data_IF_790437770224
#
_entry.id   IF_790437770224
#
_cell.length_a   1.000
_cell.length_b   1.000
_cell.length_c   1.000
_cell.angle_alpha   90.00
_cell.angle_beta   90.00
_cell.angle_gamma   90.00
#
_symmetry.space_group_name_H-M   'P 1'
#
loop_
_entity.id
_entity.type
_entity.pdbx_description
1 polymer ?
#
# COMPACT_ATOMS: atom_id res chain seq x y z
N UNK A 1 5.16 -28.88 4.88
CA UNK A 1 5.65 -28.10 4.93
C UNK A 1 4.47 -26.66 5.65
N UNK A 2 2.98 -27.32 5.15
CA UNK A 2 2.71 -26.21 5.69
C UNK A 2 2.05 -25.26 6.95
N UNK A 3 2.23 -26.28 7.74
CA UNK A 3 1.70 -25.90 9.26
C UNK A 3 2.88 -24.57 9.60
N UNK A 4 3.74 -24.43 8.92
CA UNK A 4 4.92 -23.31 9.83
C UNK A 4 4.34 -22.05 8.85
N UNK A 5 4.01 -22.39 7.54
CA UNK A 5 3.97 -21.07 6.21
C UNK A 5 2.30 -20.62 7.16
N UNK A 6 1.07 -21.65 8.25
CA UNK A 6 0.00 -21.28 8.51
C UNK A 6 0.60 -20.45 9.62
N UNK A 7 1.34 -20.78 10.44
CA UNK A 7 1.59 -19.80 11.98
C UNK A 7 2.53 -18.81 11.50
N UNK A 8 3.52 -18.73 10.73
CA UNK A 8 3.84 -17.55 10.10
C UNK A 8 2.92 -16.32 9.55
N UNK A 9 1.81 -16.89 8.70
CA UNK A 9 1.21 -15.55 7.95
C UNK A 9 0.39 -15.07 9.53
N UNK A 10 -0.37 -15.89 10.09
CA UNK A 10 -1.23 -15.36 11.21
C UNK A 10 -0.79 -15.08 12.40
N UNK A 11 0.63 -15.90 12.91
CA UNK A 11 1.56 -14.92 13.77
C UNK A 11 1.98 -13.36 13.29
N UNK A 12 2.45 -13.17 11.77
CA UNK A 12 3.02 -11.26 11.47
C UNK A 12 1.90 -10.71 11.22
N UNK A 13 0.49 -11.17 10.79
CA UNK A 13 -0.91 -10.27 10.29
C UNK A 13 -0.98 -10.02 12.44
N UNK A 14 -1.02 -10.77 13.42
CA UNK A 14 -1.47 -10.69 14.66
C UNK A 14 -0.33 -9.38 14.85
N UNK A 15 0.38 -9.72 14.93
CA UNK A 15 1.80 -9.17 15.39
C UNK A 15 1.52 -7.76 14.83
N UNK A 16 1.56 -7.35 13.48
CA UNK A 16 1.46 -6.28 12.97
C UNK A 16 0.32 -5.71 13.16
N UNK A 17 -0.83 -6.20 13.18
CA UNK A 17 -2.49 -5.51 13.84
C UNK A 17 -1.92 -4.87 15.53
N UNK A 18 -1.45 -5.98 16.27
CA UNK A 18 -1.02 -5.50 17.79
C UNK A 18 -0.18 -4.22 17.81
N UNK A 19 0.86 -4.33 16.77
CA UNK A 19 1.76 -3.31 17.04
C UNK A 19 0.93 -1.72 16.16
N UNK A 20 0.22 -2.34 14.72
CA UNK A 20 -0.41 -0.79 14.47
C UNK A 20 -1.03 -0.53 15.47
N UNK A 21 -2.02 -1.23 16.30
CA UNK A 21 -2.81 -0.73 17.34
C UNK A 21 -2.37 0.23 18.34
N UNK A 22 -0.91 -0.60 19.10
CA UNK A 22 -0.48 0.13 20.00
C UNK A 22 0.15 1.26 19.81
N UNK A 23 1.02 1.45 18.66
CA UNK A 23 1.22 2.83 18.45
C UNK A 23 0.26 3.99 17.38
N UNK A 24 -1.06 3.75 17.35
CA UNK A 24 -2.17 4.77 16.69
C UNK A 24 -2.07 5.72 18.13
N UNK A 25 -2.27 5.70 18.92
CA UNK A 25 -2.44 6.60 19.99
C UNK A 25 -1.02 7.82 20.20
N UNK A 26 0.07 7.06 20.08
CA UNK A 26 1.15 7.71 19.64
C UNK A 26 1.35 8.67 18.50
N UNK A 27 1.06 8.15 16.88
CA UNK A 27 0.98 9.07 15.78
C UNK A 27 -0.21 10.19 16.15
N UNK A 28 -1.79 9.56 16.38
CA UNK A 28 -2.32 10.60 16.51
C UNK A 28 -2.35 11.56 17.29
N UNK A 29 -1.70 11.71 18.26
CA UNK A 29 -1.19 12.82 19.14
C UNK A 29 -0.31 13.20 18.42
N UNK A 30 0.64 12.91 17.72
CA UNK A 30 1.86 13.43 16.90
C UNK A 30 1.12 14.76 15.79
N UNK A 31 -0.12 14.22 15.01
CA UNK A 31 -0.69 14.64 14.70
C UNK A 31 -1.68 15.84 14.55
N UNK A 32 -2.28 15.54 15.85
CA UNK A 32 -2.94 16.09 16.43
C UNK A 32 -1.83 17.95 17.23
N UNK A 33 -0.67 17.31 17.37
CA UNK A 33 0.07 18.20 17.81
C UNK A 33 0.45 19.45 16.68
N UNK A 34 0.79 19.09 15.77
CA UNK A 34 1.46 19.73 14.58
C UNK A 34 -0.01 19.83 14.11
N UNK A 35 -1.20 19.73 13.84
CA UNK A 35 -2.74 20.63 13.24
C UNK A 35 -3.00 20.15 11.84
N UNK A 36 -2.11 18.61 11.68
CA UNK A 36 -1.98 17.79 10.65
C UNK A 36 -3.29 17.30 10.45
N UNK A 37 -4.67 18.10 10.36
CA UNK A 37 -5.85 17.66 10.13
C UNK A 37 -6.45 18.27 8.78
N UNK A 38 -7.73 17.19 8.21
CA UNK A 38 -7.96 17.59 7.23
C UNK A 38 -8.81 18.86 6.74
N UNK A 39 -8.71 19.11 5.56
CA UNK A 39 -9.43 20.25 5.47
C UNK A 39 -10.61 20.08 4.34
N UNK A 40 -11.55 20.42 4.75
CA UNK A 40 -13.09 20.28 4.33
C UNK A 40 -13.16 21.46 2.43
N UNK A 41 -13.06 21.10 1.65
CA UNK A 41 -13.57 21.86 0.40
C UNK A 41 -14.97 22.65 0.85
N UNK A 42 -14.74 23.81 0.24
CA UNK A 42 -15.98 25.12 0.47
C UNK A 42 -17.42 24.30 0.37
N UNK A 43 -18.66 24.39 0.78
CA UNK A 43 -19.55 23.90 0.11
C UNK A 43 -20.37 24.63 -1.39
N UNK A 44 -20.07 25.66 -1.94
CA UNK A 44 -20.04 26.88 -2.84
C UNK A 44 -19.54 25.87 -4.47
N UNK A 45 -18.38 25.16 -3.84
CA UNK A 45 -17.46 24.43 -4.83
C UNK A 45 -18.08 22.40 -4.64
N UNK A 46 -18.21 22.54 -3.83
CA UNK A 46 -18.74 20.99 -3.76
C UNK A 46 -19.57 20.24 -3.18
N UNK A 47 -21.13 20.79 -3.10
CA UNK A 47 -21.81 20.49 -2.07
C UNK A 47 -22.91 19.37 -1.37
N UNK A 48 -22.59 18.01 -2.60
CA UNK A 48 -22.48 17.05 -1.58
C UNK A 48 -21.06 16.35 -0.79
N UNK A 49 -19.49 16.21 -1.87
CA UNK A 49 -18.75 16.33 -0.64
C UNK A 49 -18.85 17.20 1.04
N UNK A 50 -19.18 18.92 0.86
CA UNK A 50 -19.18 19.53 2.61
C UNK A 50 -20.45 18.69 3.21
N UNK A 51 -21.62 18.21 2.76
CA UNK A 51 -22.67 17.36 3.31
C UNK A 51 -21.87 16.21 3.96
N UNK A 52 -21.45 15.04 3.53
CA UNK A 52 -20.90 13.49 3.58
C UNK A 52 -20.07 13.99 4.67
N UNK A 53 -19.00 15.28 4.54
CA UNK A 53 -17.57 15.18 5.20
C UNK A 53 -17.30 15.82 6.14
N UNK A 54 -18.23 17.18 6.79
CA UNK A 54 -18.70 18.41 7.27
C UNK A 54 -18.17 17.92 9.11
N UNK A 55 -18.69 16.52 9.55
CA UNK A 55 -18.55 16.02 10.88
C UNK A 55 -16.84 15.24 10.87
N UNK A 56 -16.52 15.23 9.76
CA UNK A 56 -14.62 14.92 9.54
C UNK A 56 -13.87 16.19 9.63
N UNK A 57 -14.33 17.72 9.81
CA UNK A 57 -13.59 18.54 10.20
C UNK A 57 -12.61 18.49 11.67
N UNK A 58 -11.55 18.98 11.01
CA UNK A 58 -10.31 18.75 12.42
C UNK A 58 -9.90 17.57 12.53
N UNK A 59 -10.33 15.99 11.98
CA UNK A 59 -9.58 15.17 11.94
C UNK A 59 -8.54 14.70 11.34
N UNK A 60 -7.31 13.92 12.34
CA UNK A 60 -6.10 14.23 11.59
C UNK A 60 -5.62 13.17 9.94
N UNK A 61 -5.58 13.94 8.67
CA UNK A 61 -5.24 13.68 8.17
C UNK A 61 -4.06 12.31 8.12
N UNK A 62 -3.21 11.42 6.87
CA UNK A 62 -2.42 10.83 7.52
C UNK A 62 -2.19 9.43 7.75
N UNK A 63 -3.85 8.75 8.22
CA UNK A 63 -3.66 7.55 9.08
C UNK A 63 -2.83 6.27 8.07
N UNK A 64 -2.79 6.37 6.68
CA UNK A 64 -1.66 5.77 6.08
C UNK A 64 -0.57 5.44 6.55
N UNK A 65 -0.14 6.42 7.69
CA UNK A 65 1.25 6.15 8.14
C UNK A 65 1.15 4.93 8.99
N UNK A 66 -0.04 4.47 9.76
CA UNK A 66 -0.06 3.29 10.58
C UNK A 66 0.17 2.19 9.77
N UNK A 67 -0.18 2.41 8.74
CA UNK A 67 0.19 0.93 7.68
C UNK A 67 1.60 0.64 7.18
N UNK A 68 2.02 1.63 6.44
CA UNK A 68 3.35 1.24 5.86
C UNK A 68 4.19 1.47 6.52
N UNK A 69 4.33 2.54 7.78
CA UNK A 69 5.27 2.09 8.84
C UNK A 69 5.71 1.08 9.57
N UNK A 70 4.66 0.19 9.90
CA UNK A 70 4.37 -1.22 10.80
C UNK A 70 4.53 -2.06 10.06
N UNK A 71 4.48 -1.89 8.12
CA UNK A 71 4.71 -3.18 7.26
C UNK A 71 6.00 -2.99 7.64
N UNK A 72 7.05 -1.55 7.20
CA UNK A 72 8.25 -1.70 6.63
C UNK A 72 9.26 -2.04 7.94
N UNK A 73 8.51 -1.76 9.23
CA UNK A 73 8.92 -1.65 10.33
C UNK A 73 9.24 -3.24 10.98
N UNK A 74 8.47 -4.20 10.26
CA UNK A 74 8.39 -4.75 11.17
C UNK A 74 9.15 -6.52 9.84
N UNK A 75 8.98 -5.74 8.68
CA UNK A 75 9.50 -6.51 7.72
C UNK A 75 11.12 -6.42 8.12
N UNK A 76 11.42 -4.71 8.04
CA UNK A 76 12.66 -4.72 8.93
C UNK A 76 13.64 -5.41 9.52
N UNK A 77 12.57 -5.61 11.45
CA UNK A 77 12.95 -6.68 11.86
C UNK A 77 13.08 -7.68 11.65
N UNK A 78 12.17 -8.50 11.08
CA UNK A 78 12.52 -9.91 11.01
C UNK A 78 13.16 -10.19 9.84
N UNK A 79 13.61 -9.47 8.59
CA UNK A 79 14.78 -9.18 7.95
C UNK A 79 16.81 -9.17 8.76
N UNK A 80 16.41 -8.03 9.97
CA UNK A 80 17.66 -7.92 10.91
C UNK A 80 17.87 -8.50 11.25
N UNK A 81 16.66 -9.50 12.40
CA UNK A 81 16.84 -10.51 12.99
C UNK A 81 17.15 -11.93 12.44
N UNK A 82 16.94 -12.15 11.25
CA UNK A 82 17.15 -13.60 10.56
C UNK A 82 18.34 -13.10 9.97
N UNK A 83 19.61 -12.09 9.85
CA UNK A 83 20.28 -12.03 9.54
C UNK A 83 21.72 -12.05 10.90
N UNK A 84 21.13 -11.42 11.93
CA UNK A 84 21.90 -11.35 13.28
C UNK A 84 22.00 -12.14 14.15
N UNK A 85 20.78 -13.09 14.05
CA UNK A 85 20.19 -13.94 14.93
C UNK A 85 20.31 -15.33 14.44
N UNK A 86 21.60 -16.37 14.67
CA UNK A 86 22.12 -17.84 14.21
C UNK A 86 20.78 -18.85 14.30
N UNK A 87 19.22 -18.41 15.06
CA UNK A 87 18.10 -19.20 15.31
C UNK A 87 17.30 -19.29 14.01
N UNK A 88 17.19 -20.64 13.78
CA UNK A 88 16.12 -21.15 12.60
C UNK A 88 14.92 -20.11 12.46
N UNK A 89 14.48 -19.86 13.72
CA UNK A 89 13.12 -19.52 13.98
C UNK A 89 12.58 -18.16 12.83
N UNK A 90 14.05 -17.42 12.96
CA UNK A 90 14.24 -15.80 12.76
C UNK A 90 14.38 -15.97 11.48
N UNK A 91 15.33 -16.95 11.02
CA UNK A 91 15.27 -16.77 9.28
C UNK A 91 14.00 -17.35 8.85
N UNK A 92 13.06 -18.24 8.87
CA UNK A 92 11.68 -18.55 8.59
C UNK A 92 11.03 -18.06 8.43
N UNK A 93 10.52 -16.90 10.00
CA UNK A 93 9.74 -15.86 9.62
C UNK A 93 10.33 -14.57 8.53
N UNK A 94 11.18 -14.70 8.36
CA UNK A 94 11.94 -13.38 7.42
C UNK A 94 11.04 -13.87 6.06
N UNK A 95 10.94 -13.20 5.27
CA UNK A 95 9.73 -12.59 4.29
C UNK A 95 10.12 -12.05 3.15
N UNK A 96 11.71 -11.21 3.61
CA UNK A 96 12.20 -10.79 2.49
C UNK A 96 13.08 -11.51 1.71
N UNK A 97 13.25 -12.77 1.74
CA UNK A 97 13.81 -13.31 0.73
C UNK A 97 13.90 -13.61 -0.28
N UNK A 98 12.55 -13.43 -1.12
CA UNK A 98 12.66 -13.72 -2.98
C UNK A 98 12.66 -12.40 -3.44
N UNK A 99 12.94 -12.22 -4.58
CA UNK A 99 13.50 -11.01 -5.28
C UNK A 99 11.97 -10.37 -5.34
N UNK A 100 10.85 -11.38 -6.24
CA UNK A 100 9.77 -10.11 -6.06
C UNK A 100 8.96 -9.90 -4.73
N UNK A 101 9.27 -10.28 -3.67
CA UNK A 101 8.90 -9.25 -2.59
C UNK A 101 9.38 -8.14 -2.55
N UNK A 102 10.31 -7.56 -3.45
CA UNK A 102 11.07 -5.86 -2.66
C UNK A 102 10.16 -5.17 -3.74
N UNK A 103 9.63 -5.38 -4.71
CA UNK A 103 8.78 -4.79 -5.86
C UNK A 103 7.70 -4.49 -5.23
N UNK A 104 6.84 -5.08 -4.31
CA UNK A 104 5.53 -4.92 -3.56
C UNK A 104 5.97 -3.66 -2.32
N UNK A 105 7.12 -4.22 -1.51
CA UNK A 105 7.58 -3.32 -0.89
C UNK A 105 7.81 -1.77 -1.23
N UNK A 106 8.70 -1.74 -2.34
CA UNK A 106 9.15 -0.39 -3.33
C UNK A 106 7.78 0.36 -3.37
N UNK A 107 6.66 -0.36 -4.23
CA UNK A 107 5.55 0.46 -4.82
C UNK A 107 5.11 0.62 -3.60
N UNK A 108 5.01 0.37 -2.60
CA UNK A 108 4.34 0.36 -1.03
C UNK A 108 5.11 1.44 -0.47
N UNK A 109 6.58 1.64 -0.43
CA UNK A 109 6.82 2.71 -0.26
C UNK A 109 6.70 4.40 -1.31
N UNK A 110 7.34 4.06 -2.16
CA UNK A 110 6.74 5.26 -3.03
C UNK A 110 5.60 5.58 -3.49
N UNK A 111 4.43 4.74 -3.20
CA UNK A 111 2.94 5.56 -3.06
C UNK A 111 2.89 6.19 -2.16
N UNK A 112 3.40 6.02 -0.92
CA UNK A 112 3.36 6.00 0.40
C UNK A 112 3.96 7.39 0.53
N UNK A 113 5.06 7.57 -0.05
CA UNK A 113 5.68 8.73 0.32
C UNK A 113 5.00 9.91 -0.87
N UNK A 114 4.73 9.50 -1.87
CA UNK A 114 3.66 10.44 -3.21
C UNK A 114 2.42 11.03 -1.97
N UNK A 115 1.32 9.75 -1.25
CA UNK A 115 0.69 10.11 -0.78
C UNK A 115 0.50 10.97 0.51
N UNK A 116 1.79 10.47 0.95
CA UNK A 116 2.08 11.89 2.08
C UNK A 116 2.22 13.34 1.78
N UNK A 117 3.56 13.34 0.85
CA UNK A 117 3.89 14.34 0.32
C UNK A 117 2.39 15.18 -0.78
N UNK A 118 1.17 14.51 -0.86
CA UNK A 118 -0.05 14.80 -1.30
C UNK A 118 -0.67 15.13 0.04
N UNK A 119 -0.81 14.40 0.88
CA UNK A 119 -1.46 15.05 2.44
C UNK A 119 -0.90 16.32 2.91
N UNK A 120 0.66 16.35 2.75
CA UNK A 120 1.29 17.46 3.26
C UNK A 120 1.31 18.67 2.83
N UNK A 121 0.85 18.74 1.17
CA UNK A 121 0.75 19.91 0.27
C UNK A 121 -1.26 20.40 0.68
N UNK A 122 -1.85 19.34 0.95
CA UNK A 122 -3.53 19.81 1.48
C UNK A 122 -3.74 20.17 2.43
N UNK A 123 -2.68 19.89 3.60
CA UNK A 123 -3.10 20.51 5.02
C UNK A 123 -2.58 22.49 4.72
N UNK A 124 -0.96 22.44 3.81
CA UNK A 124 -0.33 23.52 3.95
C UNK A 124 -1.81 24.30 3.01
N UNK A 125 -2.70 23.88 2.65
CA UNK A 125 -3.35 25.02 1.07
C UNK A 125 -2.72 25.07 -0.13
N UNK A 126 -1.54 24.03 -0.18
CA UNK A 126 -0.61 23.77 -1.43
C UNK A 126 -1.38 23.48 -2.55
N UNK A 127 -1.25 24.28 -3.87
CA UNK A 127 -2.13 23.19 -4.82
C UNK A 127 -3.14 23.98 -5.54
N UNK A 128 -4.04 24.11 -6.72
CA UNK A 128 -5.20 24.04 -7.13
C UNK A 128 -5.85 23.79 -6.12
N UNK A 129 -6.67 25.39 -5.80
CA UNK A 129 -7.95 25.48 -4.95
C UNK A 129 -7.42 24.74 -3.26
N UNK A 130 -6.27 24.49 -3.08
CA UNK A 130 -5.68 24.21 -1.71
C UNK A 130 -5.76 22.84 -1.65
N UNK A 131 -6.27 22.01 -2.33
CA UNK A 131 -6.56 20.76 -2.69
C UNK A 131 -4.93 19.69 -2.74
N UNK A 132 -3.91 20.34 -2.71
CA UNK A 132 -2.87 19.35 -2.75
C UNK A 132 -2.17 19.14 -4.59
N UNK A 133 -2.00 17.92 -4.79
CA UNK A 133 -1.41 17.63 -6.03
C UNK A 133 -2.57 17.34 -7.39
N UNK A 134 -1.97 18.54 -8.77
CA UNK A 134 -3.07 18.53 -9.10
C UNK A 134 -2.93 16.65 -10.09
N UNK A 135 -4.60 16.47 -10.44
CA UNK A 135 -4.37 14.87 -11.35
C UNK A 135 -3.62 14.49 -11.98
N UNK A 136 -3.23 15.51 -13.13
CA UNK A 136 -2.11 15.18 -13.81
C UNK A 136 -0.58 14.88 -13.40
N UNK A 137 -0.18 15.68 -12.13
CA UNK A 137 1.03 15.20 -11.37
C UNK A 137 0.83 13.76 -10.86
N UNK A 138 0.26 14.01 -10.54
CA UNK A 138 -0.17 11.76 -9.65
C UNK A 138 -0.26 11.04 -11.00
N UNK A 139 -1.14 11.12 -11.78
CA UNK A 139 -1.08 10.17 -12.80
C UNK A 139 0.40 10.31 -13.46
N UNK A 140 1.10 11.00 -13.92
CA UNK A 140 2.87 10.99 -14.16
C UNK A 140 3.49 10.31 -12.99
N UNK A 141 3.22 10.52 -11.62
CA UNK A 141 4.41 9.98 -10.95
C UNK A 141 4.15 8.58 -10.49
N UNK A 142 2.24 8.19 -10.76
CA UNK A 142 2.10 6.97 -10.96
C UNK A 142 2.75 6.22 -11.97
N UNK A 143 2.48 6.74 -13.31
CA UNK A 143 3.19 5.96 -14.47
C UNK A 143 4.35 6.11 -14.12
N UNK A 144 5.23 6.65 -13.46
CA UNK A 144 6.82 6.11 -13.26
C UNK A 144 7.10 5.46 -12.21
N UNK A 145 6.23 5.34 -11.25
CA UNK A 145 6.24 3.96 -10.62
C UNK A 145 6.05 2.83 -10.94
N UNK A 146 4.87 2.87 -11.54
CA UNK A 146 4.60 1.69 -12.65
C UNK A 146 5.29 0.89 -13.53
N UNK A 147 6.43 2.26 -14.48
CA UNK A 147 7.25 2.16 -15.15
C UNK A 147 8.59 1.54 -14.98
N UNK A 148 8.85 1.78 -13.80
CA UNK A 148 10.22 0.72 -12.75
C UNK A 148 9.69 0.11 -12.61
N UNK A 149 8.68 -0.65 -12.13
CA UNK A 149 7.89 -1.46 -12.07
C UNK A 149 7.82 -2.72 -12.97
N UNK A 150 7.17 -2.12 -13.80
CA UNK A 150 7.16 -3.24 -15.08
C UNK A 150 8.61 -3.54 -16.18
N UNK A 151 9.78 -2.31 -15.71
CA UNK A 151 11.14 -2.72 -15.97
C UNK A 151 11.88 -3.98 -15.46
N UNK A 152 11.27 -3.96 -14.27
CA UNK A 152 11.53 -5.10 -13.05
C UNK A 152 11.19 -6.20 -13.53
N UNK A 153 10.23 -5.97 -13.61
CA UNK A 153 9.52 -7.55 -13.80
C UNK A 153 9.66 -8.40 -15.35
N UNK A 154 9.75 -7.31 -16.19
CA UNK A 154 10.50 -7.37 -17.80
C UNK A 154 11.30 -8.00 -17.76
N UNK A 155 12.96 -6.78 -17.48
CA UNK A 155 14.16 -7.05 -17.39
C UNK A 155 15.25 -8.08 -16.45
N UNK A 156 13.99 -8.07 -15.57
CA UNK A 156 15.70 -8.44 -14.93
C UNK A 156 14.88 -9.96 -13.64
N UNK A 157 13.27 -9.99 -13.41
CA UNK A 157 12.76 -11.33 -13.69
C UNK A 157 12.35 -12.23 -14.62
N UNK A 158 12.81 -12.08 -15.86
CA UNK A 158 11.91 -12.40 -16.93
C UNK A 158 10.77 -12.84 -17.04
N UNK A 159 9.66 -12.00 -16.76
CA UNK A 159 8.48 -12.22 -16.26
C UNK A 159 7.64 -11.77 -17.15
N UNK A 160 7.33 -12.09 -18.50
CA UNK A 160 5.74 -11.71 -19.34
C UNK A 160 4.61 -12.59 -19.74
N UNK A 161 4.95 -13.26 -18.60
CA UNK A 161 3.54 -14.27 -18.67
C UNK A 161 2.35 -13.97 -17.83
N UNK A 162 0.97 -13.95 -18.56
CA UNK A 162 -0.51 -13.94 -17.69
C UNK A 162 -0.74 -15.29 -17.66
N UNK A 163 -1.17 -15.70 -16.36
CA UNK A 163 -1.96 -17.05 -16.55
C UNK A 163 -3.49 -16.61 -16.28
N UNK A 164 -4.28 -16.69 -17.36
CA UNK A 164 -5.75 -16.80 -17.60
C UNK A 164 -6.26 -18.35 -16.65
N UNK A 165 -6.86 -18.10 -15.90
CA UNK A 165 -7.64 -19.74 -15.32
C UNK A 165 -8.30 -19.81 -16.44
N UNK A 166 -8.32 -21.19 -16.26
CA UNK A 166 -8.58 -22.50 -17.27
C UNK A 166 -8.07 -22.43 -18.60
N UNK A 167 -7.88 -21.25 -19.15
CA UNK A 167 -7.15 -21.29 -20.49
C UNK A 167 -5.55 -21.24 -20.28
N UNK A 168 -4.97 -21.05 -18.97
CA UNK A 168 -3.25 -21.71 -19.72
C UNK A 168 -2.54 -20.10 -19.13
N UNK A 169 -1.15 -20.72 -19.16
CA UNK A 169 -0.22 -19.12 -19.77
C UNK A 169 -0.13 -18.46 -20.74
N UNK A 170 -0.48 -17.39 -21.08
CA UNK A 170 0.09 -16.38 -22.72
C UNK A 170 1.44 -15.57 -22.09
N UNK A 171 1.93 -15.97 -23.19
CA UNK A 171 3.35 -15.30 -23.16
C UNK A 171 2.75 -13.98 -24.18
N UNK A 172 2.98 -12.63 -23.53
CA UNK A 172 2.81 -10.92 -23.89
C UNK A 172 3.78 -10.61 -24.21
N UNK A 173 5.11 -10.69 -23.88
CA UNK A 173 6.19 -10.02 -24.67
C UNK A 173 6.20 -8.71 -24.06
N UNK A 174 6.50 -8.39 -25.18
CA UNK A 174 6.38 -6.41 -24.61
C UNK A 174 5.21 -5.79 -24.37
N UNK A 175 4.18 -6.62 -24.68
CA UNK A 175 2.64 -6.31 -24.17
C UNK A 175 2.73 -6.53 -22.82
N UNK A 176 3.28 -6.99 -22.41
CA UNK A 176 3.50 -6.82 -20.77
C UNK A 176 3.56 -5.09 -20.14
N UNK A 177 4.55 -5.15 -20.16
CA UNK A 177 4.94 -3.44 -19.95
C UNK A 177 3.93 -2.19 -20.09
N UNK A 178 3.14 -1.94 -21.04
CA UNK A 178 2.18 -1.41 -20.89
C UNK A 178 0.56 -1.99 -20.09
N UNK A 179 0.36 -3.25 -20.21
CA UNK A 179 -0.51 -3.93 -19.38
C UNK A 179 -0.19 -3.42 -17.98
N UNK A 180 1.04 -3.86 -17.02
CA UNK A 180 1.30 -3.51 -16.08
C UNK A 180 1.41 -2.17 -15.82
N UNK A 181 1.43 -0.88 -16.52
CA UNK A 181 1.34 0.25 -16.06
C UNK A 181 -0.03 0.69 -16.02
N UNK A 182 -1.11 0.08 -17.10
CA UNK A 182 -2.52 0.14 -16.71
C UNK A 182 -2.89 -0.47 -15.44
N UNK A 183 -2.50 -1.75 -15.05
CA UNK A 183 -2.80 -2.17 -13.87
C UNK A 183 -2.87 -1.35 -12.63
N UNK A 184 -1.48 -0.94 -12.60
CA UNK A 184 -0.97 -0.15 -11.35
C UNK A 184 -1.46 1.27 -11.40
N UNK A 185 -1.57 2.20 -12.06
CA UNK A 185 -2.29 3.17 -12.60
C UNK A 185 -3.53 3.01 -12.13
N UNK A 186 -4.51 2.31 -13.06
CA UNK A 186 -6.13 2.41 -13.15
C UNK A 186 -5.91 1.53 -11.22
N UNK A 187 -5.60 0.83 -10.34
CA UNK A 187 -6.16 -0.02 -9.42
C UNK A 187 -5.29 1.34 -8.13
N UNK A 188 -4.44 2.22 -8.32
CA UNK A 188 -3.89 3.49 -7.57
C UNK A 188 -5.35 4.70 -7.48
N UNK A 189 -5.84 4.92 -9.14
CA UNK A 189 -7.01 5.61 -8.92
C UNK A 189 -8.30 5.49 -8.44
N UNK A 190 -8.74 3.82 -8.51
CA UNK A 190 -9.71 3.44 -8.09
C UNK A 190 -9.77 3.36 -6.70
N UNK A 191 -8.81 2.75 -5.74
CA UNK A 191 -8.52 3.00 -4.43
C UNK A 191 -8.08 4.23 -3.95
N UNK A 192 -7.82 5.22 -4.67
CA UNK A 192 -8.20 6.81 -4.26
C UNK A 192 -9.51 7.15 -4.50
N UNK A 193 -10.75 6.92 -5.21
CA UNK A 193 -11.81 7.10 -5.36
C UNK A 193 -12.72 6.41 -3.89
N UNK A 194 -12.61 5.10 -4.05
CA UNK A 194 -12.96 4.70 -2.57
C UNK A 194 -12.62 5.15 -1.48
N UNK A 195 -11.87 5.50 -1.18
CA UNK A 195 -11.37 6.17 0.24
C UNK A 195 -12.33 7.97 0.50
N UNK A 196 -13.35 8.06 0.54
CA UNK A 196 -14.13 8.85 0.73
C UNK A 196 -15.31 8.62 2.07
N UNK A 197 -15.37 7.20 2.38
CA UNK A 197 -16.27 7.08 3.32
C UNK A 197 -15.24 6.14 4.32
N UNK A 198 -15.55 6.70 6.04
CA UNK A 198 -15.05 5.81 6.85
C UNK A 198 -14.90 4.76 6.97
N UNK A 199 -13.91 3.89 7.12
CA UNK A 199 -13.27 2.45 6.91
C UNK A 199 -13.86 1.61 5.55
N UNK A 200 -14.29 2.46 4.08
CA UNK A 200 -14.78 1.86 3.13
C UNK A 200 -13.49 1.40 2.61
N UNK A 201 -12.50 2.36 2.05
CA UNK A 201 -11.16 1.38 1.43
C UNK A 201 -10.28 0.72 2.22
N UNK A 202 -10.22 0.46 3.29
CA UNK A 202 -9.89 -0.22 4.73
C UNK A 202 -10.56 -2.00 4.55
N UNK A 203 -12.28 -1.43 4.53
CA UNK A 203 -12.89 -2.67 4.36
C UNK A 203 -12.71 -3.42 2.81
N UNK A 204 -12.53 -2.68 2.10
CA UNK A 204 -12.55 -3.35 0.61
C UNK A 204 -10.84 -3.77 0.85
N UNK A 205 -9.75 -3.36 1.19
CA UNK A 205 -8.46 -3.77 1.00
C UNK A 205 -8.37 -4.67 1.88
N UNK A 206 -8.89 -4.73 3.39
CA UNK A 206 -8.57 -6.01 3.85
C UNK A 206 -9.47 -7.17 3.05
N UNK A 207 -10.44 -7.61 2.57
CA UNK A 207 -10.80 -8.38 1.70
C UNK A 207 -10.20 -8.57 0.40
N UNK A 208 -9.44 -7.79 0.10
CA UNK A 208 -8.70 -8.20 -1.34
C UNK A 208 -6.98 -8.74 -0.74
N UNK A 209 -6.72 -8.15 0.14
CA UNK A 209 -5.53 -8.53 0.73
C UNK A 209 -5.56 -10.28 1.23
N UNK A 210 -7.02 -10.40 2.16
CA UNK A 210 -7.22 -11.75 2.51
C UNK A 210 -7.47 -12.64 1.20
N UNK A 211 -8.11 -12.28 0.14
CA UNK A 211 -8.02 -13.16 -0.93
C UNK A 211 -6.60 -13.35 -1.24
N UNK A 212 -5.90 -12.36 -1.34
CA UNK A 212 -4.46 -12.52 -2.43
C UNK A 212 -3.68 -13.47 -1.47
N UNK A 213 -3.28 -13.27 0.06
CA UNK A 213 -2.68 -14.52 0.98
C UNK A 213 -3.39 -15.87 0.65
N UNK A 214 -4.76 -16.22 0.54
CA UNK A 214 -5.75 -17.26 0.06
C UNK A 214 -4.65 -17.52 -1.03
N UNK A 215 -4.67 -16.75 -2.31
CA UNK A 215 -4.34 -17.50 -3.28
C UNK A 215 -2.53 -18.04 -3.16
N UNK A 216 -1.94 -17.13 -2.41
CA UNK A 216 -0.67 -17.19 -2.53
C UNK A 216 -0.32 -18.24 -1.61
N UNK A 217 -1.13 -18.70 -0.34
CA UNK A 217 -1.05 -19.74 0.45
C UNK A 217 -1.57 -21.22 -0.53
N UNK A 218 -2.68 -21.27 -1.34
CA UNK A 218 -3.03 -21.90 -2.36
C UNK A 218 -2.17 -22.43 -3.46
N UNK A 219 -1.08 -21.17 -4.02
CA UNK A 219 0.19 -21.40 -5.10
C UNK A 219 1.53 -22.23 -4.15
N UNK A 220 1.55 -22.16 -2.68
CA UNK A 220 2.95 -23.01 -1.98
C UNK A 220 3.68 -21.38 -1.97
N UNK A 221 3.27 -20.28 -2.11
CA UNK A 221 4.23 -19.13 -2.36
C UNK A 221 4.10 -18.20 -1.31
N UNK A 222 5.04 -19.02 -0.41
CA UNK A 222 4.86 -19.06 1.30
C UNK A 222 6.27 -17.61 1.80
N UNK A 223 6.89 -18.11 1.13
CA UNK A 223 8.47 -17.64 1.24
C UNK A 223 8.89 -16.30 1.07
#
# INVERSE_FOLDING_TARGET
>A
MDNFSVIKIFFLSTLSFMVAMAWTPLLTHFLYKHRLCKQIRDEKSAPVYFRFHRKKAGTPTMGGLLIWVTVLGISSLFFLLGKICPLDIFQKLNFLTRSETYLPLGALVASALVGLADDLLNVRKIGPHGGGLKMRHRLVVYTFIALAGAYWFYFKLDWDVIRIPFLGNFEMGFWYIPLFIFIIVATSFSVNEIDGLDGLAGGVLLVIFASYGAIAFSQGKME
#
